data_IF_083971682387
#
_entry.id   IF_083971682387
#
_cell.length_a   1.000
_cell.length_b   1.000
_cell.length_c   1.000
_cell.angle_alpha   90.00
_cell.angle_beta   90.00
_cell.angle_gamma   90.00
#
_symmetry.space_group_name_H-M   'P 1'
#
loop_
_entity.id
_entity.type
_entity.pdbx_description
1 polymer ?
#
# COMPACT_ATOMS: atom_id res chain seq x y z
N UNK A 1 -14.39 -51.26 -17.50
CA UNK A 1 -14.83 -49.88 -16.71
C UNK A 1 -14.49 -48.69 -17.74
N UNK A 2 -15.31 -48.02 -18.04
CA UNK A 2 -15.23 -46.82 -19.46
C UNK A 2 -14.88 -45.70 -18.49
N UNK A 3 -14.01 -44.79 -18.30
CA UNK A 3 -13.93 -43.25 -18.00
C UNK A 3 -14.67 -42.86 -19.26
N UNK A 4 -15.58 -41.84 -19.34
CA UNK A 4 -15.92 -40.97 -20.22
C UNK A 4 -15.40 -39.89 -19.92
N UNK A 5 -14.02 -39.36 -20.49
CA UNK A 5 -13.28 -37.59 -19.77
C UNK A 5 -14.23 -36.65 -19.66
N UNK A 6 -14.27 -36.00 -18.65
CA UNK A 6 -15.11 -34.71 -18.86
C UNK A 6 -14.88 -34.17 -20.17
N UNK A 7 -15.92 -33.79 -21.00
CA UNK A 7 -15.67 -33.12 -22.02
C UNK A 7 -15.09 -31.27 -21.40
N UNK A 8 -14.18 -31.66 -22.25
CA UNK A 8 -13.21 -30.49 -22.04
C UNK A 8 -14.19 -28.98 -23.71
N UNK A 9 -14.59 -27.98 -23.42
CA UNK A 9 -14.86 -27.13 -24.03
C UNK A 9 -13.98 -26.71 -25.00
N UNK A 10 -13.62 -27.30 -26.42
CA UNK A 10 -12.07 -26.52 -26.73
C UNK A 10 -13.21 -25.40 -27.64
N UNK A 11 -14.18 -25.41 -27.49
CA UNK A 11 -14.82 -23.94 -28.42
C UNK A 11 -15.22 -22.58 -27.57
N UNK A 12 -16.09 -21.58 -28.58
CA UNK A 12 -16.67 -20.47 -27.21
C UNK A 12 -18.09 -21.57 -26.82
N UNK A 13 -18.24 -21.28 -25.69
CA UNK A 13 -19.67 -21.60 -24.84
C UNK A 13 -19.96 -20.16 -24.91
N UNK A 14 -21.55 -20.26 -26.06
CA UNK A 14 -22.05 -19.17 -25.68
C UNK A 14 -23.51 -19.80 -24.87
N UNK A 15 -23.53 -19.58 -23.10
CA UNK A 15 -24.54 -20.03 -22.83
C UNK A 15 -25.93 -18.97 -23.09
N UNK A 16 -27.02 -18.61 -23.21
CA UNK A 16 -27.79 -17.32 -23.16
C UNK A 16 -28.40 -16.64 -21.57
N UNK A 17 -27.86 -17.78 -20.66
CA UNK A 17 -27.84 -17.18 -18.99
C UNK A 17 -26.41 -17.03 -19.05
N UNK A 18 -25.95 -17.52 -18.18
CA UNK A 18 -24.46 -17.55 -16.84
C UNK A 18 -23.86 -18.72 -17.48
N UNK A 19 -22.23 -18.83 -17.12
CA UNK A 19 -21.32 -19.53 -16.94
C UNK A 19 -21.17 -19.88 -15.74
N UNK A 20 -21.44 -21.04 -15.46
CA UNK A 20 -21.13 -21.09 -13.91
C UNK A 20 -20.64 -22.61 -14.25
N UNK A 21 -19.45 -22.69 -13.25
CA UNK A 21 -18.36 -23.63 -12.81
C UNK A 21 -18.24 -23.58 -11.49
N UNK A 22 -18.53 -25.10 -11.20
CA UNK A 22 -18.78 -25.38 -9.84
C UNK A 22 -19.43 -23.89 -8.70
N UNK A 23 -20.95 -24.31 -9.01
CA UNK A 23 -21.76 -23.45 -8.59
C UNK A 23 -21.13 -21.79 -7.67
N UNK A 24 -20.17 -21.58 -6.60
CA UNK A 24 -19.79 -20.65 -6.04
C UNK A 24 -18.26 -20.11 -6.57
N UNK A 25 -17.62 -21.31 -7.54
CA UNK A 25 -16.33 -21.19 -7.85
C UNK A 25 -15.72 -20.04 -8.91
N UNK A 26 -16.80 -19.83 -9.94
CA UNK A 26 -16.84 -18.81 -11.01
C UNK A 26 -18.22 -18.66 -11.72
N UNK A 27 -18.59 -17.54 -11.70
CA UNK A 27 -20.29 -16.88 -12.28
C UNK A 27 -20.09 -15.58 -13.31
N UNK A 28 -20.02 -16.21 -14.20
CA UNK A 28 -19.70 -15.24 -15.21
C UNK A 28 -21.37 -14.71 -15.91
N UNK A 29 -21.95 -14.20 -15.25
CA UNK A 29 -23.82 -13.81 -15.90
C UNK A 29 -24.13 -12.77 -16.78
N UNK A 30 -25.03 -13.37 -17.83
CA UNK A 30 -25.33 -12.09 -18.98
C UNK A 30 -26.66 -11.84 -18.48
N UNK A 31 -27.27 -12.44 -18.12
CA UNK A 31 -28.87 -12.35 -17.59
C UNK A 31 -29.27 -12.38 -16.39
N UNK A 32 -29.85 -11.41 -15.01
CA UNK A 32 -29.49 -11.27 -13.75
C UNK A 32 -28.74 -10.85 -13.18
N UNK A 33 -27.06 -10.60 -13.51
CA UNK A 33 -26.06 -9.81 -12.69
C UNK A 33 -25.30 -9.26 -13.84
N UNK A 34 -26.26 -8.40 -14.22
CA UNK A 34 -25.44 -7.01 -15.42
C UNK A 34 -24.43 -6.62 -15.84
N UNK A 35 -23.34 -7.69 -16.63
CA UNK A 35 -21.97 -7.61 -16.69
C UNK A 35 -21.22 -8.01 -15.58
N UNK A 36 -21.42 -8.80 -14.86
CA UNK A 36 -20.71 -8.98 -13.59
C UNK A 36 -20.00 -9.99 -13.08
N UNK A 37 -18.61 -10.18 -12.76
CA UNK A 37 -17.82 -11.80 -12.35
C UNK A 37 -18.09 -11.62 -11.05
N UNK A 38 -18.56 -13.15 -10.23
CA UNK A 38 -18.28 -13.43 -9.27
C UNK A 38 -17.49 -14.32 -8.58
N UNK A 39 -15.96 -14.56 -8.04
CA UNK A 39 -15.05 -15.46 -7.60
C UNK A 39 -15.32 -15.80 -6.39
N UNK A 40 -16.15 -16.78 -5.63
CA UNK A 40 -16.50 -17.46 -4.34
C UNK A 40 -17.85 -16.76 -3.97
N UNK A 41 -18.63 -16.10 -4.84
CA UNK A 41 -19.69 -15.54 -4.37
C UNK A 41 -20.80 -15.55 -5.68
N UNK A 42 -22.51 -15.82 -5.41
CA UNK A 42 -23.15 -16.59 -6.26
C UNK A 42 -23.72 -15.43 -7.03
N UNK A 43 -23.67 -14.46 -5.82
CA UNK A 43 -24.76 -12.69 -5.99
C UNK A 43 -24.02 -11.70 -5.70
N UNK A 44 -23.04 -11.57 -7.03
CA UNK A 44 -21.91 -10.14 -7.42
C UNK A 44 -22.50 -8.75 -7.00
N UNK A 45 -22.35 -8.10 -5.96
CA UNK A 45 -22.81 -6.99 -6.05
C UNK A 45 -21.80 -4.96 -6.47
N UNK A 46 -20.75 -6.16 -7.03
CA UNK A 46 -19.69 -5.38 -7.81
C UNK A 46 -19.12 -6.21 -9.52
N UNK A 47 -19.13 -5.25 -10.23
CA UNK A 47 -18.52 -5.70 -11.68
C UNK A 47 -17.66 -6.88 -11.63
N UNK A 48 -16.77 -6.60 -10.55
CA UNK A 48 -15.50 -7.78 -10.13
C UNK A 48 -15.98 -7.91 -8.86
N UNK A 49 -16.26 -9.25 -8.23
CA UNK A 49 -16.34 -9.59 -7.20
C UNK A 49 -15.64 -10.94 -6.10
N UNK A 50 -14.77 -10.75 -5.68
CA UNK A 50 -13.67 -11.65 -5.68
C UNK A 50 -13.87 -12.03 -3.73
N UNK A 51 -14.64 -12.84 -3.39
CA UNK A 51 -14.89 -13.61 -1.88
C UNK A 51 -14.11 -14.79 -1.96
N UNK A 52 -12.86 -14.80 -0.42
CA UNK A 52 -13.25 -15.69 0.22
C UNK A 52 -13.32 -16.21 1.49
N UNK A 53 -13.63 -16.64 2.28
CA UNK A 53 -13.90 -16.86 3.73
C UNK A 53 -12.68 -18.02 4.49
N UNK A 54 -11.65 -17.85 3.68
CA UNK A 54 -11.02 -18.91 4.22
C UNK A 54 -9.76 -18.28 4.51
N UNK A 55 -9.42 -16.63 4.86
CA UNK A 55 -8.12 -15.88 4.97
C UNK A 55 -7.11 -16.55 3.67
N UNK A 56 -7.72 -16.84 2.56
CA UNK A 56 -6.28 -16.73 1.37
C UNK A 56 -6.46 -15.57 0.65
N UNK A 57 -5.09 -15.67 -0.09
CA UNK A 57 -5.17 -14.03 -1.24
C UNK A 57 -6.63 -14.36 -1.81
N UNK A 58 -6.96 -12.86 -1.63
CA UNK A 58 -8.46 -12.56 -2.91
C UNK A 58 -7.91 -12.83 -4.05
N UNK A 59 -6.74 -11.73 -4.41
CA UNK A 59 -6.54 -11.49 -5.94
C UNK A 59 -4.67 -11.82 -5.51
N UNK A 60 -4.56 -12.09 -6.28
CA UNK A 60 -2.65 -12.55 -6.90
C UNK A 60 -2.68 -12.27 -8.68
N UNK A 61 -1.99 -11.18 -8.97
CA UNK A 61 -1.75 -10.61 -10.06
C UNK A 61 0.25 -11.04 -10.13
N UNK A 62 0.20 -11.80 -11.34
CA UNK A 62 1.57 -12.30 -11.25
C UNK A 62 2.50 -11.66 -12.99
N UNK A 63 3.56 -11.01 -12.93
CA UNK A 63 4.37 -10.46 -13.85
C UNK A 63 5.27 -11.92 -14.28
N UNK A 64 6.25 -11.88 -15.25
CA UNK A 64 6.82 -12.58 -15.92
C UNK A 64 7.96 -12.46 -14.72
N UNK A 65 8.99 -13.51 -13.74
CA UNK A 65 10.07 -12.87 -13.15
C UNK A 65 9.83 -12.60 -11.87
N UNK A 66 8.80 -13.15 -10.86
CA UNK A 66 8.32 -12.68 -9.89
C UNK A 66 7.70 -11.91 -8.78
N UNK A 67 7.27 -10.41 -10.44
CA UNK A 67 6.38 -9.62 -9.90
C UNK A 67 5.22 -10.29 -9.35
N UNK A 68 4.46 -9.95 -8.11
CA UNK A 68 3.15 -10.29 -7.61
C UNK A 68 2.86 -9.06 -6.68
N UNK A 69 1.35 -8.47 -7.12
CA UNK A 69 0.55 -8.10 -6.18
C UNK A 69 -0.28 -8.68 -5.62
N UNK A 70 -0.26 -8.99 -4.81
CA UNK A 70 -1.59 -9.75 -3.61
C UNK A 70 -2.29 -9.11 -2.74
N UNK A 71 -3.21 -9.06 -3.52
CA UNK A 71 -4.35 -8.88 -2.80
C UNK A 71 -5.08 -9.50 -1.39
N UNK A 72 -5.28 -8.77 -0.26
CA UNK A 72 -5.07 -9.83 0.65
C UNK A 72 -5.94 -9.32 1.53
N UNK A 73 -7.06 -9.66 2.53
CA UNK A 73 -7.84 -9.15 3.92
C UNK A 73 -7.82 -10.48 4.38
N UNK A 74 -6.46 -10.40 5.59
CA UNK A 74 -6.65 -11.39 7.08
C UNK A 74 -7.80 -11.39 7.78
N UNK A 75 -8.05 -12.56 8.67
CA UNK A 75 -8.70 -12.49 9.20
C UNK A 75 -8.98 -11.49 10.04
N UNK A 76 -8.61 -10.46 10.60
CA UNK A 76 -8.53 -9.14 10.94
C UNK A 76 -9.21 -7.98 10.49
N UNK A 77 -9.65 -8.60 8.92
CA UNK A 77 -9.96 -7.19 8.37
C UNK A 77 -9.00 -6.48 7.91
N UNK A 78 -7.95 -6.04 7.43
CA UNK A 78 -7.28 -5.39 6.94
C UNK A 78 -6.92 -5.36 5.73
N UNK A 79 -7.05 -4.49 4.67
CA UNK A 79 -6.78 -4.37 3.31
C UNK A 79 -5.15 -4.35 3.42
N UNK A 80 -4.99 -5.55 2.60
CA UNK A 80 -2.97 -5.34 2.09
C UNK A 80 -2.67 -5.40 0.75
N UNK A 81 -2.12 -4.74 0.28
CA UNK A 81 -1.63 -4.75 -0.84
C UNK A 81 -0.02 -4.62 -0.74
N UNK A 82 -0.13 -6.26 -1.32
CA UNK A 82 1.62 -7.30 -0.93
C UNK A 82 2.16 -7.16 -2.43
N UNK A 83 3.36 -5.90 -2.73
CA UNK A 83 4.26 -5.96 -3.95
C UNK A 83 5.20 -7.25 -3.63
N UNK A 84 5.51 -8.11 -4.11
CA UNK A 84 6.44 -8.99 -3.91
C UNK A 84 7.56 -8.96 -4.52
N UNK A 85 8.65 -8.25 -3.83
CA UNK A 85 9.89 -8.82 -4.49
C UNK A 85 10.63 -10.15 -3.86
N UNK A 86 11.72 -10.75 -4.53
CA UNK A 86 12.40 -12.37 -4.19
C UNK A 86 13.48 -11.91 -3.39
N UNK A 87 14.33 -11.19 -3.53
CA UNK A 87 15.43 -10.84 -3.14
C UNK A 87 15.49 -9.90 -1.52
N UNK A 88 15.09 -9.14 -1.23
CA UNK A 88 14.86 -8.39 0.19
C UNK A 88 13.65 -8.44 0.63
N UNK A 89 13.31 -8.87 2.23
CA UNK A 89 12.37 -8.39 3.23
C UNK A 89 11.70 -6.86 3.02
N UNK A 90 11.83 -5.99 1.99
CA UNK A 90 11.48 -4.29 2.14
C UNK A 90 10.78 -4.38 1.27
N UNK A 91 9.26 -4.99 1.73
CA UNK A 91 7.70 -4.32 1.54
C UNK A 91 7.62 -2.30 2.09
N UNK A 92 7.90 -1.78 1.12
CA UNK A 92 7.70 -0.48 1.53
C UNK A 92 7.30 0.24 0.16
N UNK A 93 6.24 0.25 -0.58
CA UNK A 93 5.20 0.72 -1.22
C UNK A 93 3.98 0.54 -0.39
N UNK A 94 3.90 1.68 0.60
CA UNK A 94 2.60 2.05 1.44
C UNK A 94 2.34 1.00 2.82
N UNK A 95 3.08 0.74 3.47
CA UNK A 95 2.71 -0.04 5.04
C UNK A 95 1.63 0.87 5.66
N UNK A 96 0.08 0.77 5.04
CA UNK A 96 -0.88 1.28 5.56
C UNK A 96 -0.94 0.72 7.33
N UNK A 97 -0.83 1.29 8.41
CA UNK A 97 -1.46 0.95 9.27
C UNK A 97 -0.39 0.51 11.02
N UNK A 98 1.16 0.76 10.45
CA UNK A 98 1.97 0.66 12.00
C UNK A 98 3.01 2.12 11.68
N UNK A 99 3.57 3.14 12.77
CA UNK A 99 4.59 3.79 12.74
C UNK A 99 5.64 4.59 11.90
N UNK A 100 4.82 4.62 10.05
CA UNK A 100 6.05 4.64 9.40
C UNK A 100 5.24 6.04 8.56
N UNK A 101 4.06 6.01 8.51
CA UNK A 101 3.08 7.00 7.21
C UNK A 101 2.11 6.33 7.48
N UNK A 102 0.83 7.58 7.84
CA UNK A 102 -0.73 7.22 7.89
C UNK A 102 -1.14 8.43 7.33
N UNK A 103 -1.57 8.45 6.14
CA UNK A 103 -3.14 9.33 5.52
C UNK A 103 -4.24 9.30 5.84
N UNK A 104 -4.34 10.43 6.77
CA UNK A 104 -6.02 10.81 7.31
C UNK A 104 -7.15 10.28 6.25
N UNK A 105 -7.79 10.55 6.32
CA UNK A 105 -9.23 10.30 5.22
C UNK A 105 -9.30 12.48 4.83
N UNK A 106 -9.02 13.31 5.93
CA UNK A 106 -8.79 14.64 5.66
C UNK A 106 -7.49 14.67 4.59
N UNK A 107 -6.85 13.67 4.67
CA UNK A 107 -5.36 13.70 3.32
C UNK A 107 -4.27 14.41 4.58
N UNK A 108 -4.22 14.16 5.97
CA UNK A 108 -3.13 14.56 6.57
C UNK A 108 -1.93 13.45 7.16
N UNK A 109 -0.84 14.13 6.37
CA UNK A 109 0.04 13.09 6.60
C UNK A 109 0.71 12.51 7.70
N UNK A 110 0.74 11.83 8.59
CA UNK A 110 1.64 11.56 10.04
C UNK A 110 2.88 10.82 9.60
N UNK A 111 3.99 10.94 9.81
CA UNK A 111 5.06 9.97 9.87
C UNK A 111 5.26 10.05 11.67
N UNK A 112 5.45 8.90 12.30
CA UNK A 112 5.65 8.86 13.91
C UNK A 112 4.50 9.31 14.67
N UNK A 113 3.44 10.19 13.66
CA UNK A 113 2.53 9.93 14.99
C UNK A 113 1.11 9.59 13.92
N UNK A 114 -0.02 9.09 14.67
CA UNK A 114 -1.00 8.76 14.36
C UNK A 114 -2.68 9.55 13.97
N UNK A 115 -2.15 11.13 15.05
CA UNK A 115 -3.48 11.82 14.90
C UNK A 115 -2.09 13.53 14.92
N UNK A 116 -2.32 13.54 12.85
CA UNK A 116 -0.99 14.47 12.96
C UNK A 116 -2.09 15.91 13.04
N UNK A 117 -1.47 16.84 13.98
CA UNK A 117 -2.07 18.06 13.85
C UNK A 117 -1.63 19.29 13.00
N UNK A 118 -1.21 18.91 11.99
CA UNK A 118 -1.04 19.36 10.71
C UNK A 118 -0.91 18.45 9.11
N UNK A 119 -1.04 19.43 7.89
CA UNK A 119 -1.09 18.31 6.72
C UNK A 119 0.01 17.64 6.98
N UNK A 120 1.61 18.03 7.16
CA UNK A 120 2.08 16.86 7.31
C UNK A 120 2.82 17.02 8.64
N UNK A 121 2.94 15.68 9.64
CA UNK A 121 3.74 16.09 10.53
C UNK A 121 4.25 14.83 11.07
N UNK A 122 6.16 15.25 11.18
CA UNK A 122 6.89 14.12 11.91
C UNK A 122 6.72 14.23 13.14
N UNK A 123 6.70 13.14 13.43
CA UNK A 123 7.15 13.08 15.41
C UNK A 123 8.13 11.91 15.44
N UNK A 124 9.27 12.29 15.63
CA UNK A 124 10.37 11.65 16.28
C UNK A 124 11.55 12.49 17.55
N UNK A 125 11.20 11.73 18.70
CA UNK A 125 11.90 12.44 19.61
C UNK A 125 13.21 12.29 20.03
N UNK A 126 14.21 11.33 19.16
CA UNK A 126 15.36 10.81 19.19
C UNK A 126 16.29 10.90 18.46
N UNK A 127 15.70 10.81 16.94
CA UNK A 127 16.56 10.81 15.93
C UNK A 127 16.11 12.38 15.08
N UNK A 128 16.62 12.59 13.95
CA UNK A 128 16.38 13.62 12.94
C UNK A 128 14.83 13.41 12.45
N UNK A 129 14.33 14.37 12.58
CA UNK A 129 12.83 13.92 11.75
C UNK A 129 12.99 14.23 10.34
N UNK A 130 13.84 15.03 9.80
CA UNK A 130 13.82 14.78 7.99
C UNK A 130 15.47 14.45 8.02
N UNK A 131 15.96 13.54 7.29
CA UNK A 131 17.16 13.80 6.86
C UNK A 131 16.94 14.11 5.35
N UNK A 132 18.17 14.82 4.15
CA UNK A 132 18.62 15.34 2.93
C UNK A 132 20.08 14.57 2.59
N UNK A 133 19.80 13.19 2.33
CA UNK A 133 20.96 12.95 1.67
C UNK A 133 21.41 13.11 0.58
N UNK A 134 22.58 13.59 0.90
CA UNK A 134 23.49 14.06 -0.87
C UNK A 134 23.74 12.73 -1.88
N UNK A 135 24.81 12.01 -1.30
CA UNK A 135 25.40 10.89 -1.75
C UNK A 135 25.04 9.27 -1.32
N UNK A 136 25.13 9.38 0.28
CA UNK A 136 25.07 8.26 0.95
C UNK A 136 25.33 8.80 2.62
N UNK A 137 25.14 7.80 3.84
CA UNK A 137 24.57 8.12 4.69
C UNK A 137 25.72 9.30 5.71
N UNK A 138 26.94 9.13 5.06
CA UNK A 138 28.09 10.13 5.51
C UNK A 138 28.02 11.75 4.70
N UNK A 139 26.83 12.13 3.85
CA UNK A 139 26.36 13.32 3.33
C UNK A 139 25.10 13.55 2.93
N UNK A 140 24.86 14.17 4.56
CA UNK A 140 23.65 14.52 5.07
C UNK A 140 23.13 15.49 5.41
N UNK A 141 22.09 16.32 5.68
CA UNK A 141 22.01 17.23 6.97
C UNK A 141 20.12 16.68 7.17
N UNK A 142 20.44 16.88 8.70
CA UNK A 142 19.21 16.19 9.67
C UNK A 142 18.47 17.97 10.19
N UNK A 143 17.15 17.49 9.95
CA UNK A 143 15.96 19.12 11.02
C UNK A 143 15.66 18.48 12.11
N UNK A 144 15.91 18.80 12.90
CA UNK A 144 15.45 18.27 14.40
C UNK A 144 14.86 19.49 14.68
N UNK A 145 13.61 18.93 15.65
CA UNK A 145 13.05 20.08 16.52
C UNK A 145 13.12 19.43 18.21
N UNK A 146 14.01 19.91 18.68
CA UNK A 146 14.40 19.62 20.36
C UNK A 146 13.70 19.44 21.14
N UNK A 147 13.54 18.55 22.59
CA UNK A 147 12.84 18.98 23.46
C UNK A 147 12.43 20.20 24.13
N UNK A 148 13.17 21.55 23.48
CA UNK A 148 13.16 22.85 23.74
C UNK A 148 12.08 23.52 22.71
N UNK A 149 12.01 22.55 21.31
CA UNK A 149 10.97 23.59 20.72
C UNK A 149 11.62 23.93 19.26
N UNK A 150 13.31 24.15 19.71
CA UNK A 150 13.85 24.66 19.01
C UNK A 150 14.33 23.75 17.39
N UNK A 151 14.46 24.35 16.62
CA UNK A 151 15.06 23.89 15.24
C UNK A 151 16.30 23.78 15.21
N UNK A 152 17.08 22.33 15.38
CA UNK A 152 18.18 22.43 15.12
C UNK A 152 18.56 21.85 13.51
N UNK A 153 19.21 22.60 12.94
CA UNK A 153 19.78 21.96 11.56
C UNK A 153 21.22 21.57 12.16
N UNK A 154 21.56 19.87 11.87
CA UNK A 154 22.57 18.98 11.83
C UNK A 154 23.33 18.46 10.13
N UNK A 155 24.72 19.39 10.14
CA UNK A 155 25.53 18.99 8.75
C UNK A 155 26.54 18.18 9.46
N UNK A 156 26.93 17.17 8.62
CA UNK A 156 28.07 16.30 8.67
C UNK A 156 29.37 16.97 8.59
N UNK A 157 29.41 18.47 7.18
CA UNK A 157 30.76 19.01 7.22
C UNK A 157 30.98 20.25 7.25
N UNK A 158 30.60 20.99 6.48
CA UNK A 158 30.99 22.66 6.47
C UNK A 158 30.44 23.56 7.04
N UNK A 159 28.87 23.96 6.29
CA UNK A 159 28.35 25.19 6.70
C UNK A 159 27.07 24.91 6.52
N UNK A 160 26.04 25.33 7.20
CA UNK A 160 24.48 26.09 7.03
C UNK A 160 24.58 27.59 5.92
N UNK A 161 24.34 27.24 4.84
CA UNK A 161 24.46 28.53 3.91
C UNK A 161 23.07 29.31 3.61
N UNK A 162 23.23 30.28 4.45
CA UNK A 162 21.49 31.29 4.19
C UNK A 162 22.60 31.95 3.17
N UNK A 163 21.17 31.79 2.02
CA UNK A 163 21.48 32.85 0.91
C UNK A 163 20.63 34.00 0.85
N UNK A 164 20.87 35.50 0.77
CA UNK A 164 20.09 36.62 0.56
C UNK A 164 20.53 37.64 1.32
N UNK A 165 19.65 38.85 1.07
CA UNK A 165 20.50 40.47 1.66
C UNK A 165 20.27 40.71 3.16
N UNK A 166 20.12 39.78 4.00
CA UNK A 166 20.04 40.08 5.33
C UNK A 166 19.59 38.71 6.14
N UNK A 167 20.32 38.26 6.83
CA UNK A 167 20.39 37.59 7.79
C UNK A 167 20.38 38.33 9.32
N UNK A 168 19.04 38.59 9.87
CA UNK A 168 18.54 38.94 11.35
C UNK A 168 18.75 38.16 12.15
N UNK A 169 19.51 38.28 13.24
CA UNK A 169 19.38 37.31 14.08
C UNK A 169 19.55 37.93 15.35
N UNK A 170 18.14 37.46 15.85
CA UNK A 170 17.73 38.04 17.45
C UNK A 170 18.88 37.07 18.46
N UNK A 171 18.90 37.78 19.31
CA UNK A 171 19.68 37.07 20.42
C UNK A 171 18.86 37.71 21.74
N UNK A 172 18.19 36.92 22.07
CA UNK A 172 17.64 37.37 24.11
C UNK A 172 18.78 36.88 24.66
N UNK A 173 19.46 38.28 25.36
CA UNK A 173 20.00 37.79 26.65
C UNK A 173 19.85 37.79 27.55
#
# INVERSE_FOLDING_TARGET
MGFTPSPNVSGSAITPDSITVDTNTLNVNVSGYTDKVGIGTATPSAKLEVQDTTNAPLAKFRGSGNERLTIYQPANGDWRLYPYDDDDDTYKALKLGHEKMIVEAGGDVGIGTMSPDKKLEILDATDAQLRLTHTDASMHTDFQTIAGGDLVVQHQNDAVYFRGDSIQSYIML
#
